data_IF_653570267303
#
_entry.id   IF_653570267303
#
_cell.length_a   1.000
_cell.length_b   1.000
_cell.length_c   1.000
_cell.angle_alpha   90.00
_cell.angle_beta   90.00
_cell.angle_gamma   90.00
#
_symmetry.space_group_name_H-M   'P 1'
#
loop_
_entity.id
_entity.type
_entity.pdbx_description
1 polymer ?
#
# COMPACT_ATOMS: atom_id res chain seq x y z
N UNK A 1 -26.01 -33.96 -15.83
CA UNK A 1 -25.28 -33.44 -16.35
C UNK A 1 -24.88 -32.34 -15.61
N UNK A 2 -23.56 -31.96 -14.94
CA UNK A 2 -22.88 -31.18 -14.38
C UNK A 2 -22.92 -29.67 -15.33
N UNK A 3 -23.05 -28.28 -15.01
CA UNK A 3 -22.15 -27.51 -14.16
C UNK A 3 -22.13 -26.55 -15.22
N UNK A 4 -22.16 -25.53 -14.88
CA UNK A 4 -21.90 -24.22 -14.70
C UNK A 4 -21.86 -23.61 -16.33
N UNK A 5 -22.51 -22.46 -16.77
CA UNK A 5 -22.50 -21.33 -17.86
C UNK A 5 -21.75 -20.12 -18.07
N UNK A 6 -20.46 -20.40 -18.19
CA UNK A 6 -19.69 -19.39 -18.06
C UNK A 6 -20.33 -17.90 -18.26
N UNK A 7 -19.69 -16.63 -17.38
CA UNK A 7 -20.63 -15.63 -18.12
C UNK A 7 -19.21 -14.64 -16.97
N UNK A 8 -18.28 -14.45 -18.55
CA UNK A 8 -17.23 -13.07 -17.58
C UNK A 8 -18.35 -12.33 -18.12
N UNK A 9 -18.26 -11.21 -17.06
CA UNK A 9 -18.86 -9.73 -17.37
C UNK A 9 -17.21 -8.61 -17.03
N UNK A 10 -16.53 -8.83 -18.03
CA UNK A 10 -14.89 -8.17 -18.08
C UNK A 10 -15.75 -7.14 -18.27
N UNK A 11 -15.94 -5.69 -17.44
CA UNK A 11 -16.39 -4.29 -17.50
C UNK A 11 -14.95 -3.72 -17.13
N UNK A 12 -14.62 -3.39 -18.45
CA UNK A 12 -13.21 -2.52 -18.85
C UNK A 12 -13.40 -1.32 -18.63
N UNK A 13 -12.86 -0.89 -17.34
CA UNK A 13 -12.65 1.00 -17.38
C UNK A 13 -11.08 0.92 -17.04
N UNK A 14 -10.14 0.24 -17.95
CA UNK A 14 -8.93 0.65 -17.38
C UNK A 14 -8.15 1.62 -18.19
N UNK A 15 -8.73 2.84 -17.41
CA UNK A 15 -7.64 4.07 -17.86
C UNK A 15 -6.56 3.19 -17.04
N UNK A 16 -4.85 3.52 -17.62
CA UNK A 16 -3.94 2.99 -17.81
C UNK A 16 -3.34 3.00 -15.81
N UNK A 17 -3.49 2.48 -15.13
CA UNK A 17 -3.69 2.32 -13.75
C UNK A 17 -2.44 2.33 -13.67
N UNK A 18 -1.80 3.26 -12.52
CA UNK A 18 -0.46 3.09 -12.22
C UNK A 18 -0.89 2.06 -11.02
N UNK A 19 0.52 1.54 -12.22
CA UNK A 19 0.88 0.37 -11.16
C UNK A 19 2.08 0.38 -10.13
N UNK A 20 1.34 0.18 -8.74
CA UNK A 20 1.65 0.57 -7.32
C UNK A 20 2.57 -0.70 -7.33
N UNK A 21 4.27 -0.38 -7.04
CA UNK A 21 5.11 -1.07 -7.11
C UNK A 21 5.52 -1.67 -5.37
N UNK A 22 5.21 -0.46 -4.82
CA UNK A 22 5.55 -0.42 -3.21
C UNK A 22 3.97 0.30 -2.23
N UNK A 23 4.13 -0.28 -1.55
CA UNK A 23 3.32 0.66 -0.52
C UNK A 23 3.57 0.08 0.42
N UNK A 24 3.37 1.55 1.59
CA UNK A 24 3.64 1.56 3.42
C UNK A 24 2.39 1.88 3.95
N UNK A 25 2.35 1.40 5.23
CA UNK A 25 0.94 1.50 6.09
C UNK A 25 1.94 1.27 7.57
N UNK A 26 1.20 2.57 8.33
CA UNK A 26 1.51 2.45 9.81
C UNK A 26 0.75 1.76 10.25
N UNK A 27 0.69 1.09 11.54
CA UNK A 27 -0.34 0.87 12.28
C UNK A 27 0.41 0.96 14.19
N UNK A 28 -1.01 1.16 14.68
CA UNK A 28 -0.42 1.01 16.06
C UNK A 28 -1.29 -0.11 16.76
N UNK A 29 -0.52 -0.71 17.80
CA UNK A 29 -0.91 -1.57 18.28
C UNK A 29 -0.40 -2.28 19.60
N UNK A 30 -0.60 -2.39 20.88
CA UNK A 30 -0.30 -2.69 21.93
C UNK A 30 0.35 -1.60 22.39
N UNK A 31 0.62 -0.31 22.27
CA UNK A 31 1.64 0.83 22.59
C UNK A 31 2.80 0.66 21.89
N UNK A 32 2.51 -0.08 20.72
CA UNK A 32 3.99 -0.12 19.62
C UNK A 32 3.11 0.20 18.38
N UNK A 33 4.06 1.11 17.68
CA UNK A 33 4.25 1.68 16.42
C UNK A 33 4.72 0.56 15.39
N UNK A 34 4.21 -0.11 14.24
CA UNK A 34 5.18 -0.93 13.30
C UNK A 34 4.71 -0.07 11.85
N UNK A 35 5.83 -0.35 10.88
CA UNK A 35 5.38 -0.05 9.75
C UNK A 35 5.56 -0.85 8.85
N UNK A 36 4.74 -1.29 7.78
CA UNK A 36 4.69 -2.38 7.02
C UNK A 36 5.19 -1.75 5.94
N UNK A 37 6.15 -2.29 5.09
CA UNK A 37 6.15 -2.17 3.38
C UNK A 37 5.66 -3.75 2.50
N UNK A 38 4.77 -3.31 2.05
CA UNK A 38 4.01 -3.87 0.48
C UNK A 38 5.33 -4.01 -0.23
N UNK A 39 5.86 -4.96 -0.58
CA UNK A 39 6.29 -4.97 -2.15
C UNK A 39 6.05 -5.88 -3.07
N UNK A 40 4.80 -5.08 -4.06
CA UNK A 40 3.95 -5.96 -4.84
C UNK A 40 5.06 -6.39 -6.54
N UNK A 41 6.31 -6.12 -6.07
CA UNK A 41 7.01 -6.82 -7.31
C UNK A 41 7.11 -7.77 -7.04
N UNK A 42 7.88 -8.14 -5.91
CA UNK A 42 7.93 -9.72 -5.20
C UNK A 42 7.06 -10.61 -4.41
N UNK A 43 5.89 -9.87 -4.24
CA UNK A 43 5.02 -10.45 -3.01
C UNK A 43 5.65 -10.28 -1.55
N UNK A 44 6.49 -10.11 -1.30
CA UNK A 44 7.03 -9.70 0.23
C UNK A 44 6.36 -8.46 1.19
N UNK A 45 6.78 -9.06 2.20
CA UNK A 45 6.22 -8.14 3.35
C UNK A 45 6.45 -7.81 4.26
N UNK A 46 7.68 -6.44 4.42
CA UNK A 46 8.74 -6.19 5.96
C UNK A 46 8.10 -5.58 6.90
N UNK A 47 8.19 -5.80 8.12
CA UNK A 47 7.78 -5.23 9.19
C UNK A 47 8.73 -4.84 10.23
N UNK A 48 8.66 -3.69 10.72
CA UNK A 48 9.38 -2.80 11.38
C UNK A 48 8.56 -2.29 12.57
N UNK A 49 9.40 -2.84 13.78
CA UNK A 49 9.30 -1.62 14.99
C UNK A 49 9.42 -0.45 14.39
N UNK A 50 8.83 0.66 14.70
CA UNK A 50 9.53 2.25 14.98
C UNK A 50 8.81 3.03 15.94
N UNK A 51 9.71 4.06 16.14
CA UNK A 51 9.13 4.97 17.00
C UNK A 51 8.20 5.76 16.75
N UNK A 52 7.10 5.90 18.02
CA UNK A 52 5.99 6.30 17.43
C UNK A 52 6.17 8.27 17.12
N UNK A 53 7.38 9.08 17.72
CA UNK A 53 7.89 9.54 17.01
C UNK A 53 8.31 10.36 15.82
N UNK A 54 8.87 9.16 15.08
CA UNK A 54 8.95 9.25 13.81
C UNK A 54 7.46 9.17 12.87
N UNK A 55 7.02 8.23 13.23
CA UNK A 55 5.71 7.89 12.72
C UNK A 55 5.26 9.30 12.50
N UNK A 56 4.94 10.09 14.07
CA UNK A 56 4.25 11.83 14.21
C UNK A 56 4.71 12.24 12.96
N UNK A 57 6.10 12.48 12.57
CA UNK A 57 6.65 13.41 11.39
C UNK A 57 6.67 12.99 9.90
N UNK A 58 5.88 11.56 9.84
CA UNK A 58 5.37 11.29 8.12
C UNK A 58 4.59 12.46 7.58
N UNK A 59 3.46 12.62 7.89
CA UNK A 59 2.97 13.70 7.01
C UNK A 59 3.33 15.11 6.80
N UNK A 60 4.40 15.40 7.45
CA UNK A 60 5.44 16.49 7.53
C UNK A 60 6.13 16.34 5.98
N UNK A 61 6.84 15.02 6.19
CA UNK A 61 8.00 14.70 5.48
C UNK A 61 7.32 14.09 3.98
N UNK A 62 6.12 13.92 3.63
CA UNK A 62 5.38 13.37 2.69
C UNK A 62 4.93 14.14 2.12
N UNK A 63 4.30 15.30 2.90
CA UNK A 63 4.10 16.84 2.36
C UNK A 63 5.55 17.33 1.41
N UNK A 64 6.41 17.45 2.28
CA UNK A 64 7.52 17.65 1.33
C UNK A 64 7.63 17.32 0.11
N UNK A 65 7.62 15.83 0.08
CA UNK A 65 8.03 15.21 -0.98
C UNK A 65 6.99 15.31 -1.84
N UNK A 66 5.98 15.43 -1.56
CA UNK A 66 4.67 15.75 -2.63
C UNK A 66 5.31 17.42 -3.46
N UNK A 67 5.49 18.27 -2.55
CA UNK A 67 6.34 19.45 -3.30
C UNK A 67 7.25 19.36 -4.10
N UNK A 68 7.76 18.65 -4.01
CA UNK A 68 9.06 18.55 -5.11
C UNK A 68 8.96 17.38 -5.69
N UNK A 69 7.46 16.54 -6.21
CA UNK A 69 7.64 16.20 -7.12
C UNK A 69 6.20 16.62 -8.09
N UNK A 70 5.92 17.89 -7.57
CA UNK A 70 5.04 18.45 -8.66
C UNK A 70 6.11 19.49 -9.49
#
# INVERSE_FOLDING_TARGET
MEKSANGEARTTTEAAREKVLYSAEVRHANGECTLTINNHLHGNVEVYVVPEKAVQKLPFYLSMLRNKLA
#
